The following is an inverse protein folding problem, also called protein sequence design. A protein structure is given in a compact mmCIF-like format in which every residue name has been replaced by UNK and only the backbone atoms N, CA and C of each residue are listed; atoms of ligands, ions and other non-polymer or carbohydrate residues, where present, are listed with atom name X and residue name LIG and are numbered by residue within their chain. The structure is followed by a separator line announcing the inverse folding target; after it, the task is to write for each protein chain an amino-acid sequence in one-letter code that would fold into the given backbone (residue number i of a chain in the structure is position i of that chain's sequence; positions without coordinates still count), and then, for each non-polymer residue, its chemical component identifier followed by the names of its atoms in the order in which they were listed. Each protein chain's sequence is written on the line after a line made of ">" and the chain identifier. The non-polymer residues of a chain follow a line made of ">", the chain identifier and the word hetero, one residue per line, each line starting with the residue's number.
data_IF_122382561022
#
_entry.id   IF_122382561022
#
_cell.length_a   1.000
_cell.length_b   1.000
_cell.length_c   1.000
_cell.angle_alpha   90.00
_cell.angle_beta   90.00
_cell.angle_gamma   90.00
#
_symmetry.space_group_name_H-M   'P 1'
#
loop_
_entity.id
_entity.type
_entity.pdbx_description
1 polymer ?
#
# COMPACT_ATOMS: atom_id res chain seq x y z
N UNK A 1 3.16 -15.79 11.41
CA UNK A 1 1.95 -16.36 10.42
C UNK A 1 1.81 -17.64 9.92
N UNK A 2 3.03 -18.97 9.78
CA UNK A 2 2.43 -19.97 9.16
C UNK A 2 1.46 -20.95 10.42
N UNK A 3 2.21 -20.85 11.68
CA UNK A 3 1.42 -21.08 12.62
C UNK A 3 -0.23 -20.90 13.04
N UNK A 4 -0.20 -19.62 12.75
CA UNK A 4 -2.02 -19.00 12.95
C UNK A 4 -2.76 -20.19 11.79
N UNK A 5 -1.77 -19.76 10.96
CA UNK A 5 -3.03 -20.07 9.69
C UNK A 5 -3.27 -21.68 9.59
N UNK A 6 -2.15 -22.53 10.28
CA UNK A 6 -2.35 -23.79 10.88
C UNK A 6 -3.39 -24.41 11.83
N UNK A 7 -3.26 -23.51 12.75
CA UNK A 7 -4.38 -23.88 13.95
C UNK A 7 -5.62 -22.70 13.44
N UNK A 8 -5.78 -22.07 12.92
CA UNK A 8 -7.02 -21.38 12.31
C UNK A 8 -6.86 -21.32 10.90
N UNK A 9 -7.57 -22.37 10.20
CA UNK A 9 -7.40 -22.39 8.37
C UNK A 9 -8.26 -21.24 8.30
N UNK A 10 -8.27 -20.57 6.77
CA UNK A 10 -9.51 -19.59 6.93
C UNK A 10 -10.70 -19.72 6.16
N UNK A 11 -11.97 -19.83 6.69
CA UNK A 11 -13.41 -20.41 6.35
C UNK A 11 -13.85 -19.74 4.87
N UNK A 12 -12.99 -18.54 4.28
CA UNK A 12 -13.25 -17.86 2.83
C UNK A 12 -11.92 -17.38 2.03
N UNK A 13 -12.36 -17.97 0.80
CA UNK A 13 -11.19 -17.49 0.24
C UNK A 13 -10.57 -16.20 0.15
N UNK A 14 -9.14 -15.85 0.22
CA UNK A 14 -8.69 -14.89 0.62
C UNK A 14 -7.64 -14.68 -0.73
N UNK A 15 -7.20 -13.53 -1.11
CA UNK A 15 -6.50 -13.67 -2.37
C UNK A 15 -5.69 -12.21 -2.63
N UNK A 16 -4.86 -11.63 -3.63
CA UNK A 16 -4.12 -10.65 -3.76
C UNK A 16 -4.47 -10.61 -5.27
N UNK A 17 -5.47 -11.33 -6.22
CA UNK A 17 -5.76 -11.05 -7.27
C UNK A 17 -6.11 -9.46 -7.64
N UNK A 18 -7.24 -9.29 -6.51
CA UNK A 18 -7.45 -7.59 -7.18
C UNK A 18 -6.09 -6.87 -7.67
N UNK A 19 -5.04 -7.13 -6.70
CA UNK A 19 -3.68 -6.27 -7.25
C UNK A 19 -3.38 -6.74 -8.29
N UNK A 20 -3.43 -7.84 -8.95
CA UNK A 20 -2.77 -8.34 -9.33
C UNK A 20 -3.75 -7.86 -11.12
N UNK A 21 -4.49 -8.22 -11.35
CA UNK A 21 -5.78 -7.60 -11.94
C UNK A 21 -6.05 -6.14 -12.74
N UNK A 22 -6.57 -5.71 -11.61
CA UNK A 22 -6.95 -3.90 -10.90
C UNK A 22 -5.05 -3.18 -11.01
N UNK A 23 -4.49 -3.91 -11.08
CA UNK A 23 -2.80 -2.34 -11.47
C UNK A 23 -2.40 -3.78 -11.77
N UNK A 24 -1.23 -4.70 -11.88
CA UNK A 24 -0.12 -5.16 -11.79
C UNK A 24 -0.04 -5.73 -13.41
N UNK A 25 -1.46 -6.27 -13.81
CA UNK A 25 -1.49 -6.57 -15.11
C UNK A 25 -1.71 -5.44 -16.11
N UNK A 26 -2.27 -5.10 -15.81
CA UNK A 26 -2.58 -3.48 -16.55
C UNK A 26 -1.74 -2.81 -16.80
N UNK A 27 -0.82 -2.52 -15.58
CA UNK A 27 0.39 -1.76 -16.02
C UNK A 27 1.80 -2.04 -16.79
N UNK A 28 1.76 -3.58 -16.64
CA UNK A 28 2.36 -4.70 -17.30
C UNK A 28 2.01 -4.50 -19.05
N UNK A 29 0.81 -4.85 -19.20
CA UNK A 29 0.57 -4.39 -20.40
C UNK A 29 0.33 -3.36 -21.31
N UNK A 30 -0.09 -2.25 -20.10
CA UNK A 30 0.25 -0.59 -20.97
C UNK A 30 2.20 -0.33 -21.23
N UNK A 31 2.97 -1.24 -20.36
CA UNK A 31 4.37 -0.88 -20.48
C UNK A 31 5.13 -1.76 -21.98
N UNK A 32 3.91 -2.44 -22.02
CA UNK A 32 4.57 -3.77 -23.33
C UNK A 32 3.79 -2.96 -24.35
N UNK A 33 2.43 -2.69 -24.44
CA UNK A 33 1.75 -1.60 -25.86
C UNK A 33 2.37 -1.12 -26.22
N UNK A 34 2.56 -0.01 -25.28
CA UNK A 34 3.22 1.32 -25.37
C UNK A 34 4.66 1.55 -25.68
N UNK A 35 5.23 0.03 -25.43
CA UNK A 35 6.53 -0.02 -25.52
C UNK A 35 7.68 0.94 -24.82
N UNK A 36 7.29 0.77 -23.24
CA UNK A 36 8.00 1.81 -22.54
C UNK A 36 9.23 1.45 -22.02
N UNK A 37 10.17 2.11 -21.82
CA UNK A 37 11.36 2.15 -22.13
C UNK A 37 12.26 2.36 -20.13
N UNK A 38 11.59 3.69 -20.51
CA UNK A 38 11.81 3.93 -18.62
C UNK A 38 10.17 4.50 -18.14
N UNK A 39 10.56 3.92 -16.48
CA UNK A 39 9.30 4.07 -15.60
C UNK A 39 10.03 5.17 -14.63
N UNK A 40 9.30 6.35 -14.22
CA UNK A 40 9.15 7.21 -13.35
C UNK A 40 8.71 6.67 -11.99
N UNK A 41 9.21 6.67 -10.82
CA UNK A 41 8.40 6.46 -10.09
C UNK A 41 8.98 7.49 -8.44
N UNK A 42 7.59 7.77 -7.76
CA UNK A 42 7.87 8.23 -6.40
C UNK A 42 8.43 7.58 -5.12
N UNK A 43 9.35 6.17 -5.45
CA UNK A 43 9.55 5.94 -4.63
C UNK A 43 10.83 6.75 -3.78
N UNK A 44 10.69 6.54 -1.98
CA UNK A 44 11.58 7.07 -1.76
C UNK A 44 12.41 6.44 -0.69
N UNK A 45 13.65 6.12 -0.12
CA UNK A 45 14.72 5.77 0.59
C UNK A 45 14.11 5.83 1.72
N UNK A 46 13.50 6.88 2.51
CA UNK A 46 12.59 7.60 3.89
C UNK A 46 11.68 6.73 4.56
N UNK A 47 10.60 5.88 2.69
CA UNK A 47 9.41 5.66 3.67
C UNK A 47 10.11 4.36 4.42
N UNK A 48 11.03 3.52 4.40
CA UNK A 48 11.47 2.18 5.04
C UNK A 48 10.88 1.13 4.29
N UNK A 49 10.60 -0.27 5.38
CA UNK A 49 10.32 -0.89 4.62
C UNK A 49 10.55 -1.85 3.67
N UNK A 50 10.07 -2.83 3.29
CA UNK A 50 10.87 -3.31 1.73
C UNK A 50 11.23 -2.61 0.77
N UNK A 51 10.69 -1.52 0.76
CA UNK A 51 11.28 -0.53 -0.22
C UNK A 51 12.89 0.02 0.57
N UNK A 52 13.45 0.39 1.23
CA UNK A 52 14.33 0.69 1.75
C UNK A 52 15.56 -0.92 1.39
N UNK A 53 15.11 -1.85 1.39
CA UNK A 53 15.64 -3.03 1.39
C UNK A 53 15.89 -3.53 -0.26
N UNK A 54 14.76 -3.54 -0.91
CA UNK A 54 14.36 -3.87 -2.49
C UNK A 54 15.31 -2.55 -3.69
N UNK A 55 15.22 -1.69 -2.97
CA UNK A 55 15.74 -0.50 -3.93
C UNK A 55 17.22 0.00 -3.63
N UNK A 56 18.64 0.42 -3.93
CA UNK A 56 19.81 0.49 -3.39
C UNK A 56 20.11 2.05 -3.92
N UNK A 57 19.80 2.28 -5.13
CA UNK A 57 19.67 3.61 -5.82
C UNK A 57 18.32 4.12 -6.41
N UNK A 58 18.92 5.65 -6.62
CA UNK A 58 17.39 6.11 -7.48
C UNK A 58 17.44 5.39 -8.82
N UNK A 59 18.08 4.94 -9.55
CA UNK A 59 17.74 4.29 -11.19
C UNK A 59 18.32 2.80 -10.76
N UNK A 60 17.44 2.10 -11.67
CA UNK A 60 17.52 0.77 -11.80
C UNK A 60 17.36 0.85 -12.82
N UNK A 61 18.62 0.03 -13.37
CA UNK A 61 18.77 -0.63 -15.11
C UNK A 61 18.28 -1.88 -15.39
N UNK A 62 17.36 -2.11 -16.50
CA UNK A 62 16.86 -3.36 -17.30
C UNK A 62 17.90 -4.12 -17.94
N UNK A 63 17.48 -5.60 -18.08
CA UNK A 63 18.31 -6.16 -19.05
C UNK A 63 17.64 -6.01 -20.26
N UNK A 64 17.54 -6.97 -21.65
CA UNK A 64 17.38 -6.36 -22.87
C UNK A 64 15.89 -6.23 -23.08
N UNK A 65 15.26 -6.68 -21.84
CA UNK A 65 13.59 -6.91 -22.55
C UNK A 65 12.94 -6.38 -21.28
N UNK A 66 13.12 -5.35 -20.21
CA UNK A 66 12.28 -4.62 -19.09
C UNK A 66 12.22 -3.60 -19.53
N UNK A 67 11.32 -2.36 -18.13
CA UNK A 67 11.30 -1.14 -17.87
C UNK A 67 12.29 -0.52 -17.05
N UNK A 68 13.46 0.12 -17.40
CA UNK A 68 14.21 0.90 -16.57
C UNK A 68 13.72 1.58 -15.59
N UNK A 69 13.59 2.08 -14.51
CA UNK A 69 13.55 2.52 -13.43
C UNK A 69 14.37 3.77 -12.40
N UNK A 70 13.68 5.10 -13.01
CA UNK A 70 13.94 5.78 -12.22
C UNK A 70 13.17 6.45 -11.02
N UNK A 71 13.71 7.08 -9.83
CA UNK A 71 13.28 7.29 -8.92
C UNK A 71 13.58 9.09 -8.15
N UNK A 72 13.84 9.72 -8.92
CA UNK A 72 13.62 10.99 -8.78
C UNK A 72 13.89 11.52 -7.21
N UNK A 73 12.67 11.07 -6.57
CA UNK A 73 13.28 11.39 -5.00
C UNK A 73 13.08 10.32 -4.14
N UNK A 74 14.68 9.89 -4.75
CA UNK A 74 14.83 8.86 -4.22
C UNK A 74 15.68 8.86 -2.88
N UNK A 75 16.05 10.36 -2.71
CA UNK A 75 17.17 10.53 -1.23
C UNK A 75 16.22 11.99 -0.68
N UNK A 76 15.10 11.94 -0.81
CA UNK A 76 14.58 13.02 -0.20
C UNK A 76 13.93 12.22 0.94
N UNK A 77 13.59 12.79 2.10
CA UNK A 77 13.32 13.09 3.64
C UNK A 77 12.13 13.76 3.55
N UNK A 78 11.47 13.39 4.53
CA UNK A 78 9.82 14.14 4.97
C UNK A 78 9.96 15.23 5.04
N UNK A 79 11.39 15.84 5.37
CA UNK A 79 11.31 17.48 5.39
C UNK A 79 11.55 18.30 3.88
N UNK A 80 12.30 17.31 3.13
CA UNK A 80 12.76 17.69 1.31
C UNK A 80 11.26 18.07 1.00
N UNK A 81 10.33 17.21 1.16
CA UNK A 81 8.62 16.83 0.79
C UNK A 81 8.13 18.07 0.97
N UNK A 82 8.20 17.98 2.32
CA UNK A 82 7.27 19.72 2.74
C UNK A 82 7.69 20.94 2.58
N UNK A 83 9.11 21.14 2.29
CA UNK A 83 9.65 22.06 1.76
C UNK A 83 9.17 22.34 0.55
N UNK A 84 9.60 21.27 -0.79
CA UNK A 84 8.80 21.67 -2.20
C UNK A 84 7.46 21.43 -1.91
N UNK A 85 6.49 21.10 -1.21
CA UNK A 85 5.09 21.39 -1.37
C UNK A 85 5.09 23.03 -1.14
N UNK A 86 5.68 23.61 0.30
CA UNK A 86 5.71 24.79 0.42
C UNK A 86 6.26 25.86 0.02
N UNK A 87 7.19 25.27 -0.97
CA UNK A 87 7.76 26.56 -1.76
C UNK A 87 6.82 26.65 -3.51
N UNK A 88 6.62 25.44 -3.84
CA UNK A 88 5.90 25.35 -5.00
C UNK A 88 4.50 25.55 -4.70
N UNK A 89 3.72 25.62 -3.86
CA UNK A 89 2.18 26.01 -3.77
C UNK A 89 1.43 24.56 -3.93
N UNK A 90 2.15 23.08 -3.64
CA UNK A 90 1.48 22.16 -4.18
C UNK A 90 0.35 21.68 -3.32
N UNK A 91 -0.46 21.25 -3.90
CA UNK A 91 -2.09 21.16 -3.52
C UNK A 91 -2.19 19.70 -3.30
N UNK A 92 -2.13 18.65 -2.04
CA UNK A 92 -2.39 17.62 -1.62
C UNK A 92 -3.57 17.49 -1.94
N UNK A 93 -4.14 16.11 -2.18
CA UNK A 93 -5.90 15.36 -2.15
C UNK A 93 -6.22 15.83 -0.97
N UNK A 94 -7.65 15.46 -1.13
CA UNK A 94 -8.99 15.74 0.31
C UNK A 94 -8.23 14.42 0.75
N UNK A 95 -7.43 13.22 0.78
CA UNK A 95 -7.44 12.13 1.47
C UNK A 95 -5.82 12.43 2.51
N UNK A 96 -4.80 13.23 2.08
CA UNK A 96 -4.34 13.96 3.22
C UNK A 96 -4.61 14.91 4.10
N UNK A 97 -5.34 16.19 3.24
CA UNK A 97 -5.58 17.15 4.24
C UNK A 97 -6.71 17.25 5.02
N UNK A 98 -8.17 16.93 4.50
CA UNK A 98 -9.47 16.39 5.20
C UNK A 98 -9.14 15.17 6.10
N UNK A 99 -8.91 14.24 5.46
CA UNK A 99 -9.01 12.77 6.25
C UNK A 99 -7.79 12.84 7.13
N UNK A 100 -6.76 12.96 6.90
CA UNK A 100 -5.67 12.89 7.55
C UNK A 100 -4.60 11.18 7.36
N UNK A 101 -4.82 11.11 6.28
CA UNK A 101 -4.11 9.58 5.58
C UNK A 101 -2.35 10.15 5.16
N UNK A 102 -1.84 9.24 5.93
CA UNK A 102 -0.06 9.44 5.36
C UNK A 102 0.53 9.24 4.32
N UNK A 103 -0.51 7.48 3.45
CA UNK A 103 -0.44 7.00 2.68
C UNK A 103 -1.92 6.94 1.68
N UNK A 104 -2.11 7.31 0.43
CA UNK A 104 -3.19 6.75 -0.19
C UNK A 104 -3.16 5.46 -0.97
N UNK A 105 -4.12 4.64 -1.36
CA UNK A 105 -4.25 3.52 -1.84
C UNK A 105 -5.61 2.94 -1.91
N UNK A 106 -6.16 1.66 -2.41
CA UNK A 106 -7.11 0.91 -2.60
C UNK A 106 -7.90 1.26 -0.99
N UNK A 107 -9.08 2.07 -0.68
CA UNK A 107 -10.00 2.65 0.34
C UNK A 107 -10.19 1.40 1.34
N UNK A 108 -9.78 1.36 2.16
CA UNK A 108 -9.85 0.00 3.61
C UNK A 108 -9.64 -1.34 2.57
N UNK A 109 -8.48 -1.69 2.17
CA UNK A 109 -8.07 -3.11 1.51
C UNK A 109 -7.31 -3.72 2.90
N UNK A 110 -8.01 -5.07 2.65
CA UNK A 110 -7.45 -5.84 4.33
C UNK A 110 -6.02 -6.43 4.15
N UNK A 111 -5.58 -6.18 2.79
CA UNK A 111 -3.84 -6.30 3.07
C UNK A 111 -3.33 -4.92 3.29
N UNK A 112 -3.57 -4.07 3.53
CA UNK A 112 -3.56 -2.98 3.97
C UNK A 112 -3.08 -2.95 5.73
N UNK A 113 -1.58 -2.45 5.84
CA UNK A 113 -1.28 -2.16 7.53
C UNK A 113 -2.22 -1.48 8.00
N UNK A 114 -2.78 -0.18 7.71
CA UNK A 114 -3.20 0.57 8.14
C UNK A 114 -5.01 0.59 8.28
N UNK A 115 -5.90 -0.40 7.63
CA UNK A 115 -6.91 -0.52 7.70
C UNK A 115 -8.08 -0.43 8.34
N UNK A 116 -7.72 -0.48 9.80
CA UNK A 116 -8.66 -0.06 10.97
C UNK A 116 -8.91 1.40 11.52
N UNK A 117 -7.45 2.15 10.97
CA UNK A 117 -7.72 3.78 10.68
C UNK A 117 -8.46 3.89 9.69
N UNK A 118 -8.10 3.87 8.89
CA UNK A 118 -8.61 4.32 6.88
C UNK A 118 -10.25 3.93 7.34
N UNK A 119 -10.73 2.37 8.60
CA UNK A 119 -11.94 2.40 8.59
C UNK A 119 -12.97 3.47 9.06
N UNK A 120 -11.99 3.79 10.50
CA UNK A 120 -12.45 4.67 11.31
C UNK A 120 -12.67 6.11 10.70
N UNK A 121 -11.86 6.68 9.86
CA UNK A 121 -12.08 7.49 9.15
C UNK A 121 -13.03 7.89 8.08
N UNK A 122 -13.61 6.47 7.25
CA UNK A 122 -14.09 6.81 6.58
C UNK A 122 -15.72 6.37 7.15
N UNK A 123 -15.84 5.99 8.38
CA UNK A 123 -17.62 5.69 9.34
C UNK A 123 -17.71 7.45 9.17
N UNK A 124 -17.22 8.09 9.52
CA UNK A 124 -18.03 9.39 9.63
C UNK A 124 -17.51 10.34 8.64
N UNK A 125 -16.75 10.11 8.06
CA UNK A 125 -16.96 10.77 6.26
C UNK A 125 -17.55 10.62 5.25
N UNK A 126 -17.73 9.17 5.24
CA UNK A 126 -17.86 8.07 3.45
C UNK A 126 -18.94 7.19 4.40
N UNK A 127 -19.97 7.16 5.00
CA UNK A 127 -20.84 5.96 5.67
C UNK A 127 -21.14 5.13 4.53
N UNK A 128 -21.60 5.63 3.27
CA UNK A 128 -22.14 4.49 2.08
C UNK A 128 -20.85 3.91 1.96
N UNK A 129 -19.35 4.21 1.91
CA UNK A 129 -18.42 3.48 1.39
C UNK A 129 -17.98 2.52 2.92
N UNK A 130 -18.26 2.72 4.28
CA UNK A 130 -17.82 2.14 5.47
C UNK A 130 -18.88 0.96 5.09
N UNK A 131 -20.12 0.94 5.07
CA UNK A 131 -20.96 -0.04 4.75
C UNK A 131 -20.62 -1.06 3.57
N UNK A 132 -20.05 -0.39 2.39
CA UNK A 132 -19.76 -1.33 1.32
C UNK A 132 -18.06 -2.04 1.53
N UNK A 133 -17.22 -1.42 1.83
CA UNK A 133 -16.07 -2.14 2.30
C UNK A 133 -16.31 -3.36 3.58
N UNK A 134 -17.26 -3.12 4.56
CA UNK A 134 -17.30 -3.83 5.45
C UNK A 134 -17.99 -5.15 5.00
N UNK A 135 -19.54 -5.32 3.84
CA UNK A 135 -19.54 -5.77 3.28
C UNK A 135 -18.58 -6.49 2.19
N UNK A 136 -17.62 -6.39 1.44
CA UNK A 136 -16.72 -6.77 0.92
C UNK A 136 -15.76 -7.49 1.66
N UNK A 137 -15.07 -6.81 2.93
CA UNK A 137 -14.25 -7.43 2.98
C UNK A 137 -13.83 -7.67 5.02
N UNK A 138 -15.77 -7.82 5.10
CA UNK A 138 -15.50 -7.81 6.68
C UNK A 138 -14.95 -9.32 7.12
N UNK A 139 -14.64 -10.51 7.02
CA UNK A 139 -14.29 -11.43 6.83
C UNK A 139 -13.04 -11.51 6.72
N UNK A 140 -12.29 -10.98 5.95
CA UNK A 140 -10.75 -10.63 6.11
C UNK A 140 -10.36 -9.54 6.73
N UNK A 141 -10.81 -8.68 7.45
CA UNK A 141 -10.69 -7.99 8.44
C UNK A 141 -10.68 -8.08 10.04
N UNK A 142 -11.63 -8.89 10.01
CA UNK A 142 -12.05 -10.05 11.30
C UNK A 142 -10.91 -11.15 11.15
N UNK A 143 -10.40 -11.92 10.27
CA UNK A 143 -9.54 -13.09 10.17
C UNK A 143 -8.14 -12.35 10.82
N UNK A 144 -7.74 -11.04 9.95
CA UNK A 144 -6.40 -9.95 10.13
C UNK A 144 -6.53 -9.56 11.69
N UNK A 145 -8.00 -9.58 12.56
CA UNK A 145 -7.80 -8.98 13.98
C UNK A 145 -7.52 -10.12 15.00
N UNK A 146 -8.29 -11.74 14.41
CA UNK A 146 -7.66 -12.64 15.04
C UNK A 146 -6.12 -13.43 15.12
N UNK A 147 -5.47 -12.63 13.97
CA UNK A 147 -3.79 -12.70 13.31
C UNK A 147 -3.34 -11.98 14.51
N UNK A 148 -4.01 -10.78 14.67
CA UNK A 148 -3.17 -10.18 15.28
C UNK A 148 -3.50 -9.96 16.84
N UNK A 149 -4.54 -10.46 17.19
CA UNK A 149 -4.59 -11.25 18.75
C UNK A 149 -3.46 -12.22 18.72
N UNK A 150 -3.66 -13.08 17.82
CA UNK A 150 -2.84 -14.51 17.86
C UNK A 150 -1.10 -13.57 18.32
N UNK A 151 -0.61 -12.89 17.22
CA UNK A 151 0.81 -12.33 17.63
C UNK A 151 0.96 -11.39 18.28
N UNK A 152 -0.07 -10.78 19.68
CA UNK A 152 0.21 -10.40 20.88
C UNK A 152 0.47 -11.48 21.47
N UNK A 153 -0.26 -12.53 22.30
CA UNK A 153 -0.29 -13.24 22.90
C UNK A 153 1.35 -14.37 22.49
N UNK A 154 1.99 -14.24 21.94
CA UNK A 154 2.98 -15.14 21.28
C UNK A 154 4.08 -14.30 21.74
N UNK A 155 3.53 -12.66 21.59
CA UNK A 155 4.89 -11.99 22.21
C UNK A 155 4.51 -11.36 23.90
N UNK A 156 3.76 -11.37 24.19
CA UNK A 156 3.58 -11.74 25.76
C UNK A 156 3.96 -13.21 26.50
N UNK A 157 3.80 -14.24 25.65
CA UNK A 157 4.40 -15.57 25.86
C UNK A 157 6.19 -15.63 25.96
N UNK A 158 6.80 -14.50 25.37
CA UNK A 158 8.46 -14.96 24.53
C UNK A 158 8.47 -13.86 25.72
#
# INVERSE_FOLDING_TARGET
>A
MKAFLLKHPPEFAISSQCCEGAKKAVSRRYNMEERIELSVIGVRRAEGGIRKMAYKSCFASTTKYGVAQYRPLFWYKNEDKRAYEKAFGICNSDCYTVYGFKRTGCSCCPLGKEFEEELRVIQGKEPLLYTAVNNIFGKSYEYNRKYREFCRKQKAAA
#
